data_IF_600346110866
#
_entry.id   IF_600346110866
#
_cell.length_a   1.000
_cell.length_b   1.000
_cell.length_c   1.000
_cell.angle_alpha   90.00
_cell.angle_beta   90.00
_cell.angle_gamma   90.00
#
_symmetry.space_group_name_H-M   'P 1'
#
loop_
_entity.id
_entity.type
_entity.pdbx_description
1 polymer ?
#
# COMPACT_ATOMS: atom_id res chain seq x y z
N UNK A 1 2.33 6.20 17.92
CA UNK A 1 1.28 5.62 17.81
C UNK A 1 2.48 4.32 17.87
N UNK A 2 1.90 3.02 19.41
CA UNK A 2 2.32 2.16 19.55
C UNK A 2 1.73 0.56 18.75
N UNK A 3 2.25 0.55 17.96
CA UNK A 3 1.87 -1.27 17.33
C UNK A 3 1.44 -2.03 18.51
N UNK A 4 0.05 -2.86 18.27
CA UNK A 4 -0.30 -3.73 19.29
C UNK A 4 -0.35 -5.21 18.86
N UNK A 5 0.10 -6.02 19.14
CA UNK A 5 -0.96 -7.59 18.98
C UNK A 5 -2.28 -7.84 19.81
N UNK A 6 -2.90 -8.12 19.22
CA UNK A 6 -4.66 -8.35 19.60
C UNK A 6 -5.37 -9.60 18.93
N UNK A 7 -5.95 -10.02 19.62
CA UNK A 7 -6.73 -11.06 18.98
C UNK A 7 -8.16 -10.17 18.47
N UNK A 8 -8.41 -10.49 17.66
CA UNK A 8 -9.55 -9.40 16.85
C UNK A 8 -10.65 -10.93 16.37
N UNK A 9 -11.93 -10.74 16.19
CA UNK A 9 -12.72 -11.72 16.30
C UNK A 9 -13.03 -11.01 14.67
N UNK A 10 -13.49 -12.14 14.13
CA UNK A 10 -13.98 -11.91 12.56
C UNK A 10 -15.41 -11.87 12.52
N UNK A 11 -15.82 -10.38 12.35
CA UNK A 11 -17.03 -9.59 12.33
C UNK A 11 -18.34 -10.52 10.89
N UNK A 12 -17.12 -9.99 9.38
CA UNK A 12 -17.78 -10.96 8.57
C UNK A 12 -16.68 -10.82 7.44
N UNK A 13 -16.45 -11.68 6.62
CA UNK A 13 -15.90 -11.93 5.19
C UNK A 13 -16.72 -11.71 4.11
N UNK A 14 -16.75 -11.38 2.91
CA UNK A 14 -17.56 -10.88 2.19
C UNK A 14 -16.97 -11.13 0.86
N UNK A 15 -17.45 -11.25 -0.32
CA UNK A 15 -16.83 -10.97 -1.49
C UNK A 15 -17.21 -9.39 -2.32
N UNK A 16 -16.05 -8.99 -2.61
CA UNK A 16 -16.45 -7.24 -3.06
C UNK A 16 -15.26 -7.55 -4.29
N UNK A 17 -16.03 -7.93 -5.99
CA UNK A 17 -15.45 -8.19 -6.85
C UNK A 17 -14.66 -9.13 -7.03
N UNK A 18 -13.62 -8.85 -7.15
CA UNK A 18 -12.31 -9.94 -7.22
C UNK A 18 -11.70 -10.89 -6.18
N UNK A 19 -12.36 -9.58 -5.14
CA UNK A 19 -11.54 -9.96 -3.48
C UNK A 19 -12.29 -10.15 -2.62
N UNK A 20 -11.62 -10.23 -1.43
CA UNK A 20 -12.74 -10.52 -0.20
C UNK A 20 -12.30 -9.14 0.86
N UNK A 21 -13.76 -9.34 1.47
CA UNK A 21 -13.54 -8.19 2.57
C UNK A 21 -13.67 -8.71 3.88
N UNK A 22 -12.77 -8.51 4.55
CA UNK A 22 -12.39 -8.93 5.94
C UNK A 22 -12.78 -7.46 7.01
N UNK A 23 -13.63 -7.73 8.01
CA UNK A 23 -14.29 -7.06 8.84
C UNK A 23 -13.92 -7.25 10.07
N UNK A 24 -12.90 -6.98 10.85
CA UNK A 24 -12.75 -7.71 12.16
C UNK A 24 -12.86 -6.55 13.35
N UNK A 25 -13.93 -7.33 14.94
CA UNK A 25 -13.47 -6.66 16.17
C UNK A 25 -12.38 -6.48 16.18
N UNK A 26 -11.75 -4.86 16.72
CA UNK A 26 -10.34 -4.66 17.38
C UNK A 26 -10.29 -4.11 18.16
N UNK A 27 -10.80 -3.96 19.18
CA UNK A 27 -11.05 -3.49 20.52
C UNK A 27 -10.03 -2.54 21.43
N UNK A 28 -9.27 -2.80 20.62
CA UNK A 28 -7.56 -2.26 21.36
C UNK A 28 -6.96 -1.70 20.06
N UNK A 29 -7.42 -1.30 18.95
CA UNK A 29 -7.22 -1.01 18.01
C UNK A 29 -6.88 0.85 18.34
N UNK A 30 -6.23 1.14 17.53
CA UNK A 30 -5.48 2.76 18.27
C UNK A 30 -5.99 3.32 17.11
N UNK A 31 -5.80 4.55 16.61
CA UNK A 31 -6.00 5.32 15.34
C UNK A 31 -4.98 5.07 14.14
N UNK A 32 -5.56 4.60 12.79
CA UNK A 32 -4.77 4.12 11.83
C UNK A 32 -4.77 5.76 10.48
N UNK A 33 -3.66 5.76 10.28
CA UNK A 33 -3.36 6.43 9.02
C UNK A 33 -3.03 5.97 7.32
N UNK A 34 -3.07 6.75 6.74
CA UNK A 34 -3.40 6.11 5.49
C UNK A 34 -1.52 5.77 5.38
N UNK A 35 -1.49 4.27 4.68
CA UNK A 35 -0.40 3.88 4.23
C UNK A 35 -0.03 2.51 5.42
N UNK A 36 -0.68 3.28 6.57
CA UNK A 36 -0.26 1.75 7.31
C UNK A 36 -0.92 0.66 7.45
N UNK A 37 -0.42 -0.59 7.72
CA UNK A 37 -0.51 -2.00 7.55
C UNK A 37 -1.20 -3.20 8.67
N UNK A 38 -1.31 -4.01 8.50
CA UNK A 38 -1.66 -4.76 9.45
C UNK A 38 -0.62 -6.51 9.19
N UNK A 39 -0.62 -6.82 10.47
CA UNK A 39 0.30 -8.19 9.84
C UNK A 39 -0.61 -9.55 10.73
N UNK A 40 -1.40 -10.07 10.01
CA UNK A 40 -2.16 -11.03 10.46
C UNK A 40 -1.91 -12.21 10.30
N UNK A 41 -1.99 -13.23 11.60
CA UNK A 41 -1.90 -14.77 11.14
C UNK A 41 -2.33 -16.11 10.54
N UNK A 42 -2.09 -16.21 9.97
CA UNK A 42 -2.77 -17.16 9.39
C UNK A 42 -2.66 -18.88 9.34
N UNK A 43 -3.32 -19.62 9.40
CA UNK A 43 -3.26 -21.13 9.27
C UNK A 43 -3.60 -22.00 10.30
N UNK A 44 -3.88 -20.90 11.53
CA UNK A 44 -4.47 -21.49 12.53
C UNK A 44 -3.53 -22.44 14.05
N UNK A 45 -3.71 -22.77 14.92
CA UNK A 45 -3.43 -24.05 15.63
C UNK A 45 -2.92 -25.47 15.09
N UNK A 46 -1.58 -25.36 14.96
CA UNK A 46 -1.05 -26.34 14.54
C UNK A 46 -1.04 -26.30 12.71
N UNK A 47 -1.80 -25.01 12.05
CA UNK A 47 -1.74 -25.09 10.55
C UNK A 47 -0.35 -25.22 10.10
N UNK A 48 0.79 -25.03 10.49
CA UNK A 48 2.78 -25.09 9.64
C UNK A 48 2.43 -24.01 9.05
N UNK A 49 1.80 -23.24 9.09
CA UNK A 49 1.81 -21.70 8.87
C UNK A 49 2.53 -20.83 9.67
N UNK A 50 3.77 -20.45 9.75
CA UNK A 50 4.63 -19.65 10.78
C UNK A 50 4.21 -17.67 10.71
N UNK A 51 4.59 -17.68 9.66
CA UNK A 51 4.79 -16.16 8.70
C UNK A 51 3.12 -15.61 8.68
N UNK A 52 3.21 -14.62 9.38
CA UNK A 52 1.97 -13.53 9.00
C UNK A 52 1.63 -13.04 8.05
N UNK A 53 1.01 -12.36 7.03
CA UNK A 53 0.29 -11.70 5.74
C UNK A 53 0.44 -10.54 6.52
N UNK A 54 1.12 -9.80 5.46
CA UNK A 54 1.12 -8.07 6.01
C UNK A 54 -0.02 -7.78 4.47
N UNK A 55 -1.20 -6.75 5.22
CA UNK A 55 -2.20 -6.25 4.87
C UNK A 55 -2.50 -4.63 4.66
N UNK A 56 -2.58 -3.94 3.85
CA UNK A 56 -2.36 -2.67 3.93
C UNK A 56 -3.97 -2.44 4.55
N UNK A 57 -4.22 -1.77 5.51
CA UNK A 57 -5.41 -1.14 6.27
C UNK A 57 -5.86 -0.79 5.24
N UNK A 58 -7.61 -0.82 4.55
CA UNK A 58 -8.77 -0.24 4.37
C UNK A 58 -9.11 0.69 5.45
N UNK A 59 -9.91 0.20 5.69
CA UNK A 59 -10.55 1.15 6.84
C UNK A 59 -10.27 0.92 8.19
N UNK A 60 -10.67 1.86 9.34
CA UNK A 60 -10.48 1.58 10.93
C UNK A 60 -11.55 2.08 11.80
N UNK A 61 -11.79 2.03 12.80
CA UNK A 61 -13.00 2.63 13.36
C UNK A 61 -12.37 2.71 15.30
N UNK A 62 -11.14 3.53 15.64
CA UNK A 62 -10.56 3.15 16.68
C UNK A 62 -11.36 2.82 17.71
N UNK A 63 -10.89 1.35 18.38
CA UNK A 63 -11.62 0.94 19.43
C UNK A 63 -12.94 0.17 19.03
N UNK A 64 -12.63 -0.11 17.88
CA UNK A 64 -14.12 -1.05 17.59
C UNK A 64 -13.81 -2.49 16.24
N UNK A 65 -13.36 -1.33 14.89
CA UNK A 65 -12.75 -2.14 14.00
C UNK A 65 -12.13 -2.06 12.64
N UNK A 66 -11.46 -3.06 12.35
CA UNK A 66 -9.92 -3.37 11.56
C UNK A 66 -10.81 -3.68 10.31
N UNK A 67 -10.21 -3.21 8.76
CA UNK A 67 -10.86 -3.62 7.57
C UNK A 67 -9.80 -3.86 6.70
N UNK A 68 -9.66 -5.40 5.78
CA UNK A 68 -8.72 -5.56 4.91
C UNK A 68 -9.30 -5.99 3.96
N UNK A 69 -9.25 -5.65 2.69
CA UNK A 69 -9.23 -5.78 1.17
C UNK A 69 -8.21 -6.89 0.85
N UNK A 70 -8.16 -8.50 0.12
CA UNK A 70 -7.56 -8.83 0.40
C UNK A 70 -7.79 -10.38 -1.23
N UNK A 71 -6.76 -10.57 -2.27
CA UNK A 71 -7.11 -11.75 -2.99
C UNK A 71 -6.92 -13.11 -2.32
N UNK A 72 -7.77 -14.17 -2.78
CA UNK A 72 -6.92 -15.88 -2.16
C UNK A 72 -6.12 -16.37 -3.23
N UNK A 73 -4.93 -16.05 -3.10
CA UNK A 73 -3.91 -16.34 -3.75
C UNK A 73 -3.23 -17.34 -3.45
N UNK A 74 -2.30 -17.42 -2.47
CA UNK A 74 -1.52 -18.19 -1.81
C UNK A 74 -1.99 -18.91 -0.42
N UNK A 75 -1.70 -20.28 -0.35
CA UNK A 75 -1.77 -21.01 1.13
C UNK A 75 -2.33 -20.15 2.25
N UNK A 76 -1.63 -18.99 2.74
CA UNK A 76 -2.48 -17.84 3.64
C UNK A 76 -3.33 -17.42 3.55
N UNK A 77 -3.61 -16.88 2.52
CA UNK A 77 -4.99 -15.98 1.83
C UNK A 77 -6.00 -16.76 1.76
N UNK A 78 -5.40 -18.25 1.62
CA UNK A 78 -6.96 -19.39 0.90
C UNK A 78 -7.43 -19.43 2.34
N UNK A 79 -6.44 -20.19 3.29
CA UNK A 79 -6.76 -20.08 4.81
C UNK A 79 -7.75 -19.20 5.40
N UNK A 80 -6.92 -17.97 5.43
CA UNK A 80 -8.50 -16.64 5.51
C UNK A 80 -9.59 -16.62 4.91
N UNK A 81 -9.54 -17.18 3.59
CA UNK A 81 -10.99 -16.82 3.11
C UNK A 81 -11.78 -18.01 3.30
N UNK A 82 -11.36 -18.86 4.19
CA UNK A 82 -12.34 -20.18 4.65
C UNK A 82 -12.75 -19.93 5.76
N UNK A 83 -12.58 -18.95 6.57
CA UNK A 83 -12.82 -18.64 7.98
C UNK A 83 -13.96 -17.60 8.02
N UNK A 84 -14.64 -17.89 9.19
CA UNK A 84 -16.64 -17.14 9.21
C UNK A 84 -16.24 -16.20 10.60
N UNK A 85 -17.62 -15.48 10.65
CA UNK A 85 -17.75 -14.69 11.47
C UNK A 85 -17.51 -15.55 13.04
N UNK A 86 -17.24 -14.91 13.47
CA UNK A 86 -17.15 -15.59 15.15
C UNK A 86 -15.74 -16.22 15.69
N UNK A 87 -14.92 -16.32 14.39
CA UNK A 87 -13.47 -17.15 14.77
C UNK A 87 -12.76 -15.65 15.36
N UNK A 88 -11.48 -16.22 15.68
CA UNK A 88 -10.63 -15.29 16.26
C UNK A 88 -9.48 -15.35 15.82
N UNK A 89 -8.89 -14.05 15.23
CA UNK A 89 -7.58 -14.02 13.99
C UNK A 89 -6.50 -13.15 15.53
N UNK A 90 -5.17 -13.40 15.43
CA UNK A 90 -4.25 -12.79 16.20
C UNK A 90 -3.67 -11.68 14.91
N UNK A 91 -3.71 -10.24 15.36
CA UNK A 91 -3.46 -9.05 14.57
C UNK A 91 -2.25 -8.39 15.03
N UNK A 92 -1.14 -7.86 14.45
CA UNK A 92 -0.36 -6.87 14.98
C UNK A 92 -0.50 -5.69 13.94
N UNK A 93 -1.02 -4.64 14.53
CA UNK A 93 -1.50 -3.37 14.33
C UNK A 93 -1.68 -1.83 15.02
N UNK A 94 -1.51 -0.47 14.43
CA UNK A 94 -1.00 -0.42 13.67
C UNK A 94 0.47 -0.77 12.71
N UNK A 95 0.71 -1.15 11.37
CA UNK A 95 2.53 -1.30 11.36
C UNK A 95 2.80 -0.03 10.32
N UNK A 96 4.17 -0.01 10.36
CA UNK A 96 4.92 0.42 9.61
C UNK A 96 4.80 2.17 9.62
N UNK A 97 5.17 2.73 8.38
CA UNK A 97 5.20 4.35 8.00
C UNK A 97 4.17 4.77 7.50
N UNK A 98 3.11 5.67 8.20
CA UNK A 98 1.88 6.63 6.39
C UNK A 98 2.72 7.07 5.43
N UNK A 99 1.60 7.54 4.65
CA UNK A 99 2.07 8.78 3.94
C UNK A 99 1.62 9.81 4.56
N UNK A 100 2.78 10.74 4.02
CA UNK A 100 3.07 12.26 4.61
C UNK A 100 2.07 13.02 3.80
N UNK A 101 1.49 13.47 4.58
CA UNK A 101 0.25 14.32 4.30
C UNK A 101 0.90 16.15 4.25
N UNK A 102 0.46 16.98 3.24
CA UNK A 102 0.48 18.56 2.79
C UNK A 102 -0.06 18.52 3.98
N UNK A 103 1.36 19.99 4.36
CA UNK A 103 0.88 20.88 5.47
C UNK A 103 -0.09 21.96 4.86
N UNK A 104 -0.30 22.29 3.86
CA UNK A 104 -0.99 23.17 3.01
C UNK A 104 -1.77 22.48 2.24
N UNK A 105 -2.79 23.44 1.41
CA UNK A 105 -3.34 22.89 0.82
C UNK A 105 -2.86 22.58 -0.62
N UNK A 106 -2.58 21.44 -1.67
CA UNK A 106 -2.47 22.05 -2.91
C UNK A 106 -2.91 20.78 -3.84
N UNK A 107 -2.48 20.49 -5.17
CA UNK A 107 -3.14 19.37 -5.48
C UNK A 107 -2.03 18.29 -5.84
N UNK A 108 -3.05 17.29 -5.68
CA UNK A 108 -2.72 15.84 -5.43
C UNK A 108 -3.09 14.60 -6.02
N UNK A 109 -2.51 13.45 -7.12
CA UNK A 109 -3.28 12.99 -7.60
C UNK A 109 -2.82 11.63 -6.45
N UNK A 110 -3.95 10.84 -6.60
CA UNK A 110 -4.01 9.42 -6.14
C UNK A 110 -3.73 8.40 -7.03
N UNK A 111 -2.89 7.18 -7.24
CA UNK A 111 -2.45 6.25 -8.47
C UNK A 111 -2.53 5.05 -7.75
N UNK A 112 -3.31 4.02 -8.14
CA UNK A 112 -3.73 3.09 -7.52
C UNK A 112 -3.88 1.63 -8.68
N UNK A 113 -3.43 0.77 -7.94
CA UNK A 113 -3.16 -0.51 -8.79
C UNK A 113 -4.42 -1.57 -7.99
N UNK A 114 -5.14 -2.59 -8.77
CA UNK A 114 -6.07 -2.92 -8.55
C UNK A 114 -6.46 -3.04 -6.77
N UNK A 115 -6.15 -4.14 -5.98
CA UNK A 115 -6.15 -4.16 -4.52
C UNK A 115 -5.66 -3.08 -3.85
N UNK A 116 -4.51 -2.71 -4.55
CA UNK A 116 -3.71 -1.29 -4.21
C UNK A 116 -4.60 -0.08 -3.73
N UNK A 117 -5.86 0.05 -4.41
CA UNK A 117 -7.18 1.06 -4.12
C UNK A 117 -7.49 0.83 -2.49
N UNK A 118 -6.93 -0.01 -1.33
CA UNK A 118 -8.15 -0.47 -0.71
C UNK A 118 -7.44 0.46 0.57
N UNK A 119 -6.38 1.07 0.57
CA UNK A 119 -6.42 2.20 1.74
C UNK A 119 -6.10 3.61 0.84
N UNK A 120 -6.66 3.78 -0.27
CA UNK A 120 -6.59 4.82 -0.85
C UNK A 120 -7.61 6.19 -0.82
N UNK A 121 -8.74 5.30 -0.32
CA UNK A 121 -10.05 5.83 0.23
C UNK A 121 -9.61 6.60 1.38
N UNK A 122 -9.16 6.09 2.37
CA UNK A 122 -8.66 6.90 3.29
C UNK A 122 -7.56 8.05 2.94
N UNK A 123 -6.69 7.70 2.53
CA UNK A 123 -5.98 9.21 2.12
C UNK A 123 -6.58 10.11 1.35
N UNK A 124 -7.39 9.94 0.26
CA UNK A 124 -8.45 10.26 0.16
C UNK A 124 -9.15 11.57 0.51
N UNK A 125 -9.57 10.78 1.68
CA UNK A 125 -10.71 12.13 2.55
C UNK A 125 -9.60 12.32 3.58
N UNK A 126 -8.56 11.89 4.07
CA UNK A 126 -7.62 13.13 4.80
C UNK A 126 -6.97 13.96 3.88
N UNK A 127 -6.59 13.86 2.84
CA UNK A 127 -6.28 14.79 2.05
C UNK A 127 -7.48 15.75 1.71
N UNK A 128 -8.40 16.03 1.41
CA UNK A 128 -9.89 16.52 1.52
C UNK A 128 -10.16 17.19 2.39
N UNK A 129 -9.91 16.14 3.65
CA UNK A 129 -10.19 17.03 5.01
C UNK A 129 -9.37 18.43 5.22
N UNK A 130 -7.91 18.74 4.57
CA UNK A 130 -7.06 19.55 4.25
C UNK A 130 -7.42 20.43 3.41
N UNK A 131 -8.20 20.54 2.47
CA UNK A 131 -8.51 20.98 1.47
C UNK A 131 -7.84 21.11 0.32
N UNK A 132 -6.69 20.05 -0.34
CA UNK A 132 -6.51 19.84 -1.27
C UNK A 132 -7.25 19.53 -2.23
N UNK A 133 -6.61 19.40 -3.39
CA UNK A 133 -7.41 19.04 -4.91
C UNK A 133 -7.02 17.26 -5.19
N UNK A 134 -8.02 16.27 -4.55
CA UNK A 134 -7.60 15.11 -5.39
C UNK A 134 -8.05 14.35 -6.59
N UNK A 135 -6.88 14.33 -7.11
CA UNK A 135 -7.48 13.80 -8.56
C UNK A 135 -7.15 11.97 -8.39
N UNK A 136 -7.60 11.44 -8.94
CA UNK A 136 -7.34 9.52 -8.84
C UNK A 136 -7.34 9.06 -10.08
N UNK A 137 -6.16 8.67 -10.21
CA UNK A 137 -6.25 7.57 -11.73
C UNK A 137 -5.92 6.00 -10.77
N UNK A 138 -6.71 4.79 -11.37
CA UNK A 138 -7.52 3.94 -10.51
C UNK A 138 -7.36 3.16 -12.21
N UNK A 139 -5.82 1.97 -11.50
CA UNK A 139 -5.82 0.92 -13.15
C UNK A 139 -5.87 -0.38 -12.61
N UNK A 140 -6.31 -1.06 -13.18
CA UNK A 140 -6.22 -2.56 -13.24
C UNK A 140 -5.94 -3.55 -14.34
N UNK A 141 -5.59 -4.72 -14.26
CA UNK A 141 -5.73 -5.75 -15.83
C UNK A 141 -7.15 -6.16 -16.22
N UNK A 142 -8.22 -5.85 -15.54
CA UNK A 142 -9.60 -5.88 -16.27
C UNK A 142 -10.26 -5.33 -15.50
N UNK A 143 -11.40 -5.03 -16.02
CA UNK A 143 -13.26 -4.01 -14.98
C UNK A 143 -13.27 -5.01 -13.94
N UNK A 144 -13.15 -6.52 -13.91
CA UNK A 144 -13.35 -7.33 -12.91
C UNK A 144 -12.27 -7.37 -11.77
N UNK A 145 -10.96 -6.68 -12.08
CA UNK A 145 -10.43 -6.57 -10.88
C UNK A 145 -10.03 -5.56 -10.55
N UNK A 146 -11.03 -4.42 -10.98
CA UNK A 146 -10.96 -2.76 -10.20
C UNK A 146 -11.91 -3.25 -8.58
N UNK A 147 -11.23 -1.92 -8.24
CA UNK A 147 -11.54 -2.29 -6.95
C UNK A 147 -11.97 -0.26 -6.29
N UNK A 148 -12.98 -0.41 -5.42
CA UNK A 148 -13.30 1.09 -4.83
C UNK A 148 -13.84 2.50 -5.79
N UNK A 149 -13.96 1.99 -6.94
CA UNK A 149 -14.18 3.09 -7.83
C UNK A 149 -15.04 4.27 -7.27
N UNK A 150 -16.27 3.49 -7.08
CA UNK A 150 -17.50 4.30 -6.54
C UNK A 150 -17.35 5.40 -4.98
N UNK A 151 -16.46 4.44 -4.21
CA UNK A 151 -15.85 4.76 -3.23
C UNK A 151 -15.05 6.09 -3.63
N UNK A 152 -13.86 6.14 -4.20
CA UNK A 152 -12.99 6.92 -4.56
C UNK A 152 -13.82 8.14 -5.54
N UNK A 153 -14.88 7.90 -6.35
CA UNK A 153 -15.17 9.38 -6.95
C UNK A 153 -16.24 10.09 -6.17
N UNK A 154 -17.06 9.30 -4.79
CA UNK A 154 -17.38 9.86 -3.67
C UNK A 154 -16.50 11.07 -2.89
N UNK A 155 -15.00 10.85 -2.88
CA UNK A 155 -14.11 11.45 -1.84
C UNK A 155 -12.99 12.00 -2.67
N UNK A 156 -13.04 12.65 -4.04
CA UNK A 156 -11.68 12.84 -4.95
C UNK A 156 -12.85 13.95 -6.07
N UNK A 157 -12.05 14.87 -6.68
CA UNK A 157 -12.40 16.12 -7.76
C UNK A 157 -12.72 15.12 -8.80
N UNK A 158 -11.83 14.30 -8.93
CA UNK A 158 -11.85 13.22 -10.45
C UNK A 158 -11.65 12.11 -10.33
N UNK A 159 -11.73 11.12 -11.09
CA UNK A 159 -11.34 9.31 -11.01
C UNK A 159 -11.19 9.22 -12.55
N UNK A 160 -9.92 8.64 -12.97
CA UNK A 160 -10.06 8.20 -14.16
C UNK A 160 -9.41 7.06 -13.99
N UNK A 161 -9.88 6.10 -14.98
CA UNK A 161 -9.95 4.76 -14.80
C UNK A 161 -9.16 4.03 -16.05
N UNK A 162 -8.21 3.27 -15.97
CA UNK A 162 -7.51 2.56 -16.93
C UNK A 162 -7.49 1.23 -16.89
N UNK A 163 -7.91 0.35 -17.71
CA UNK A 163 -7.67 -1.36 -17.42
C UNK A 163 -6.70 -1.32 -18.67
N UNK A 164 -5.75 -2.29 -18.93
CA UNK A 164 -4.85 -3.38 -19.78
C UNK A 164 -5.63 -3.58 -20.98
N UNK A 165 -6.58 -4.01 -20.63
CA UNK A 165 -7.49 -4.55 -21.97
C UNK A 165 -8.42 -3.63 -22.53
N UNK A 166 -8.53 -2.89 -21.63
CA UNK A 166 -9.97 -2.05 -22.32
C UNK A 166 -10.93 -2.04 -21.81
N UNK A 167 -11.73 -3.10 -21.08
CA UNK A 167 -12.74 -3.65 -20.33
C UNK A 167 -13.50 -2.42 -19.94
N UNK A 168 -12.70 -1.67 -19.53
CA UNK A 168 -13.58 -0.46 -18.79
C UNK A 168 -12.74 0.96 -19.36
N UNK A 169 -13.15 2.05 -18.74
CA UNK A 169 -11.90 3.51 -18.83
C UNK A 169 -10.94 3.30 -20.14
N UNK A 170 -10.00 3.93 -19.89
CA UNK A 170 -8.88 3.77 -20.69
C UNK A 170 -7.96 2.81 -21.29
N UNK A 171 -8.24 2.29 -22.55
CA UNK A 171 -7.39 1.17 -22.37
C UNK A 171 -5.77 1.88 -22.11
N UNK A 172 -5.46 1.01 -21.01
CA UNK A 172 -4.02 0.87 -20.93
C UNK A 172 -3.75 1.31 -19.41
N UNK A 173 -2.63 1.53 -19.44
CA UNK A 173 -2.00 1.27 -17.77
C UNK A 173 -1.99 3.18 -17.49
N UNK A 174 -1.63 2.95 -15.52
CA UNK A 174 -2.09 4.42 -15.24
C UNK A 174 -1.35 5.46 -15.56
N UNK A 175 -0.14 4.66 -15.79
CA UNK A 175 0.99 5.51 -16.56
C UNK A 175 0.74 6.69 -18.08
N UNK A 176 0.27 6.00 -18.38
CA UNK A 176 -0.26 6.48 -19.80
C UNK A 176 -1.53 7.84 -19.85
N UNK A 177 -2.12 8.28 -18.70
CA UNK A 177 -2.84 9.22 -18.64
C UNK A 177 -1.93 10.24 -17.21
N UNK A 178 -1.34 9.72 -16.80
CA UNK A 178 -0.72 10.20 -15.12
C UNK A 178 -0.04 11.62 -15.51
N UNK A 179 0.96 11.47 -16.92
CA UNK A 179 1.48 12.55 -17.14
C UNK A 179 0.69 13.49 -17.83
N UNK A 180 -0.66 13.33 -18.39
CA UNK A 180 -1.70 14.83 -18.37
C UNK A 180 -2.35 15.13 -17.30
N UNK A 181 -2.61 14.30 -16.46
CA UNK A 181 -3.40 14.51 -15.09
C UNK A 181 -2.30 15.47 -14.12
N UNK A 182 -1.12 14.86 -14.42
CA UNK A 182 -0.13 15.73 -13.01
C UNK A 182 -0.37 17.55 -13.84
N UNK A 183 0.09 17.30 -15.34
CA UNK A 183 0.55 19.25 -15.81
C UNK A 183 -1.15 19.64 -16.01
N UNK A 184 -2.10 19.13 -16.35
CA UNK A 184 -3.22 19.82 -16.02
C UNK A 184 -3.32 20.27 -14.93
N UNK A 185 -3.47 19.46 -14.05
CA UNK A 185 -4.07 20.39 -12.51
C UNK A 185 -2.90 20.27 -11.80
N UNK A 186 -2.04 20.57 -12.48
CA UNK A 186 -0.89 21.16 -11.75
C UNK A 186 -0.09 20.56 -10.11
N UNK A 187 -0.62 19.32 -10.06
CA UNK A 187 -0.44 18.55 -9.18
C UNK A 187 1.23 18.30 -8.47
N UNK A 188 1.12 18.58 -7.32
CA UNK A 188 2.46 18.83 -6.81
C UNK A 188 2.86 17.51 -6.00
N UNK A 189 2.07 16.70 -5.54
CA UNK A 189 2.25 15.61 -4.93
C UNK A 189 2.03 13.95 -5.65
N UNK A 190 2.17 13.14 -5.68
CA UNK A 190 1.63 11.89 -6.11
C UNK A 190 1.70 10.61 -5.31
N UNK A 191 0.58 10.23 -4.58
CA UNK A 191 0.26 8.91 -3.77
C UNK A 191 0.21 7.82 -4.35
N UNK A 192 1.35 6.66 -4.57
CA UNK A 192 0.72 5.39 -5.47
C UNK A 192 1.04 4.22 -4.62
N UNK A 193 0.03 3.24 -4.50
CA UNK A 193 0.10 1.61 -4.33
C UNK A 193 -0.66 0.86 -5.39
N UNK A 194 0.27 -0.03 -5.51
CA UNK A 194 0.09 -1.07 -6.12
C UNK A 194 1.52 -1.70 -6.57
N UNK A 195 1.38 -2.98 -7.56
CA UNK A 195 2.32 -3.61 -8.18
C UNK A 195 3.81 -2.56 -8.39
N UNK A 196 4.61 -2.90 -7.94
CA UNK A 196 6.37 -2.82 -7.89
C UNK A 196 6.61 -2.18 -8.77
N UNK A 197 6.26 -2.85 -10.56
CA UNK A 197 7.05 -1.81 -11.56
C UNK A 197 6.04 -0.78 -11.70
N UNK A 198 4.85 -1.35 -11.60
CA UNK A 198 3.74 0.53 -11.25
C UNK A 198 4.44 1.29 -10.37
N UNK A 199 4.41 0.68 -9.46
CA UNK A 199 5.16 2.14 -8.26
C UNK A 199 6.88 2.67 -9.41
N UNK A 200 7.20 2.08 -9.59
CA UNK A 200 8.24 2.38 -10.49
C UNK A 200 8.40 3.57 -11.72
N UNK A 201 7.29 2.79 -12.24
CA UNK A 201 6.73 3.72 -13.78
C UNK A 201 6.08 5.22 -13.11
N UNK A 202 5.65 4.95 -12.04
CA UNK A 202 4.74 6.10 -11.68
C UNK A 202 5.59 7.11 -10.96
N UNK A 203 6.72 6.71 -9.80
CA UNK A 203 7.55 7.49 -9.50
C UNK A 203 8.78 8.61 -11.10
N UNK A 204 8.86 7.67 -12.06
CA UNK A 204 9.35 8.06 -13.04
C UNK A 204 8.64 9.35 -13.63
N UNK A 205 7.33 8.60 -13.90
CA UNK A 205 6.52 10.03 -14.73
C UNK A 205 6.17 11.13 -13.72
N UNK A 206 6.26 10.85 -12.05
CA UNK A 206 5.88 12.02 -11.47
C UNK A 206 7.12 12.83 -11.61
N UNK A 207 8.25 12.15 -11.60
CA UNK A 207 9.73 13.33 -11.25
C UNK A 207 10.32 13.51 -12.47
N UNK A 208 9.48 13.29 -13.88
CA UNK A 208 9.57 14.07 -14.78
C UNK A 208 8.70 15.29 -15.58
N UNK A 209 8.05 14.91 -14.98
CA UNK A 209 6.99 16.16 -14.48
C UNK A 209 6.71 16.92 -12.91
N UNK A 210 7.55 17.34 -12.00
CA UNK A 210 7.68 17.90 -11.24
C UNK A 210 7.07 17.68 -10.03
N UNK A 211 6.71 16.35 -10.05
CA UNK A 211 5.52 15.90 -8.93
C UNK A 211 6.25 15.43 -7.60
N UNK A 212 6.04 15.88 -6.22
CA UNK A 212 6.87 14.98 -5.42
C UNK A 212 5.88 13.77 -5.61
N UNK A 213 6.38 12.55 -5.33
CA UNK A 213 5.91 11.01 -5.40
C UNK A 213 6.04 10.26 -4.39
N UNK A 214 5.21 9.93 -3.51
CA UNK A 214 5.28 8.80 -2.30
C UNK A 214 4.48 7.29 -3.04
N UNK A 215 5.56 6.64 -2.48
CA UNK A 215 4.67 4.91 -3.08
C UNK A 215 4.87 3.93 -1.96
N UNK A 216 3.42 3.55 -1.36
CA UNK A 216 3.61 2.26 -0.79
C UNK A 216 4.17 1.14 -1.18
N UNK A 217 5.16 0.42 -0.72
CA UNK A 217 6.16 -0.70 -1.63
C UNK A 217 5.14 -1.89 -0.87
N UNK A 218 5.59 -2.84 -1.96
CA UNK A 218 4.97 -4.38 -1.75
C UNK A 218 5.97 -5.51 -1.84
N UNK A 219 6.66 -5.31 -0.56
CA UNK A 219 8.04 -6.05 0.07
C UNK A 219 6.86 -7.56 0.43
N UNK A 220 8.29 -8.81 0.32
CA UNK A 220 7.79 -9.68 0.80
C UNK A 220 8.38 -9.84 2.48
N UNK A 221 7.16 -9.83 3.50
CA UNK A 221 7.53 -9.19 4.67
C UNK A 221 6.88 -10.84 5.39
N UNK A 222 8.28 -11.22 6.09
CA UNK A 222 7.93 -12.05 6.63
C UNK A 222 7.66 -12.38 8.45
N UNK A 223 8.16 -11.20 9.20
CA UNK A 223 7.79 -10.66 10.78
C UNK A 223 7.31 -9.31 10.56
N UNK A 224 7.48 -8.88 9.87
CA UNK A 224 6.51 -7.38 9.67
C UNK A 224 6.62 -6.54 10.75
N UNK A 225 7.63 -6.75 12.07
CA UNK A 225 7.55 -5.92 12.83
C UNK A 225 9.54 -5.34 12.94
N UNK A 226 10.37 -5.74 11.88
CA UNK A 226 11.89 -5.28 11.65
C UNK A 226 12.95 -6.31 12.03
N UNK A 227 12.57 -7.26 12.29
CA UNK A 227 13.55 -8.15 13.10
C UNK A 227 14.31 -9.55 12.29
N UNK A 228 13.79 -9.62 10.62
CA UNK A 228 14.04 -10.91 9.74
C UNK A 228 14.55 -10.70 8.61
N UNK A 229 14.82 -8.88 8.46
CA UNK A 229 15.29 -8.60 6.93
C UNK A 229 15.24 -8.71 6.13
N UNK A 230 13.91 -9.65 6.15
CA UNK A 230 13.52 -9.96 4.73
C UNK A 230 12.71 -9.22 3.80
N UNK A 231 12.37 -8.12 3.94
CA UNK A 231 11.46 -6.97 3.17
C UNK A 231 12.38 -5.69 3.18
N UNK A 232 13.89 -5.99 2.94
CA UNK A 232 15.05 -4.50 2.59
C UNK A 232 14.61 -4.40 1.27
N UNK A 233 14.70 -3.02 0.78
CA UNK A 233 14.77 -2.29 -0.53
C UNK A 233 16.05 -1.21 -0.19
N UNK A 234 17.00 -1.15 -1.39
CA UNK A 234 17.93 0.08 -1.07
C UNK A 234 16.82 0.90 -1.69
N UNK A 235 17.49 2.50 -0.43
CA UNK A 235 16.92 3.51 -0.43
C UNK A 235 18.04 4.67 -0.18
N UNK A 236 18.30 5.74 -0.91
CA UNK A 236 18.92 6.62 -1.07
C UNK A 236 18.50 7.72 0.38
N UNK A 237 18.89 7.51 1.33
CA UNK A 237 18.90 8.81 2.26
C UNK A 237 19.17 10.28 2.30
N UNK A 238 18.71 11.03 2.94
CA UNK A 238 19.22 12.32 3.01
C UNK A 238 20.09 12.70 2.48
N UNK A 239 21.33 12.19 3.28
CA UNK A 239 23.21 12.87 2.95
C UNK A 239 23.67 11.65 1.66
N UNK A 240 22.31 11.48 0.83
CA UNK A 240 22.54 10.70 -0.29
C UNK A 240 23.46 9.18 -0.50
N UNK A 241 23.90 8.43 0.79
CA UNK A 241 24.06 7.25 0.80
C UNK A 241 22.79 6.31 0.91
N UNK A 242 23.15 5.05 -0.38
CA UNK A 242 22.34 4.34 -0.03
C UNK A 242 21.81 3.31 0.92
N UNK A 243 21.02 2.81 1.41
CA UNK A 243 21.00 2.06 2.65
C UNK A 243 19.98 0.64 2.39
N UNK A 244 19.79 -0.39 2.54
CA UNK A 244 18.87 -1.33 2.96
C UNK A 244 17.85 -0.70 3.84
N UNK A 245 17.35 -0.47 3.26
CA UNK A 245 15.50 -0.25 4.31
C UNK A 245 14.63 -1.25 4.37
N UNK A 246 14.27 -1.48 5.42
CA UNK A 246 13.13 -1.97 5.79
C UNK A 246 11.36 -2.18 5.71
N UNK A 247 10.71 -2.46 4.82
CA UNK A 247 9.64 -1.60 4.45
C UNK A 247 8.55 -1.97 5.71
N UNK A 248 8.94 -3.03 6.31
CA UNK A 248 7.72 -2.75 7.73
C UNK A 248 7.72 -1.86 8.81
N UNK A 249 9.35 -1.15 8.67
CA UNK A 249 9.31 -0.09 9.80
C UNK A 249 9.90 0.99 9.45
N UNK A 250 10.30 0.77 8.21
CA UNK A 250 11.10 2.23 7.90
C UNK A 250 9.97 2.70 6.39
N UNK A 251 9.04 2.00 6.00
CA UNK A 251 8.09 2.42 5.14
C UNK A 251 7.25 1.77 5.87
N UNK A 252 5.89 1.02 5.17
CA UNK A 252 5.96 0.55 3.32
C UNK A 252 5.98 1.82 2.47
N UNK A 253 5.95 2.91 3.19
CA UNK A 253 5.45 4.50 2.03
C UNK A 253 7.01 4.95 2.14
N UNK A 254 7.22 5.04 0.92
CA UNK A 254 8.78 5.63 0.63
C UNK A 254 8.84 6.82 -0.37
N UNK A 255 9.61 7.84 -0.56
CA UNK A 255 9.68 8.69 -1.14
C UNK A 255 10.06 8.15 -2.72
N UNK A 256 9.60 8.22 -3.93
CA UNK A 256 9.76 7.42 -5.25
C UNK A 256 10.84 7.45 -5.81
N UNK A 257 11.32 8.97 -5.58
CA UNK A 257 12.55 9.36 -6.09
C UNK A 257 13.86 8.76 -5.31
N UNK A 258 13.73 8.32 -3.85
CA UNK A 258 14.71 7.47 -3.12
C UNK A 258 14.92 6.39 -3.07
N UNK A 259 13.93 5.56 -3.94
CA UNK A 259 13.94 4.22 -3.46
C UNK A 259 14.90 3.87 -4.83
N UNK A 260 16.09 3.09 -4.85
CA UNK A 260 16.74 2.51 -5.86
C UNK A 260 15.76 1.40 -7.30
N UNK A 261 15.12 1.91 -7.80
CA UNK A 261 13.80 0.52 -8.00
C UNK A 261 14.72 -0.31 -8.98
N UNK A 262 16.08 -0.06 -10.10
CA UNK A 262 16.17 -1.00 -10.52
C UNK A 262 17.37 -2.00 -9.69
N UNK A 263 17.79 -1.59 -8.57
CA UNK A 263 18.48 -2.65 -7.93
C UNK A 263 17.25 -3.14 -6.64
N UNK A 264 16.13 -3.16 -6.55
CA UNK A 264 15.39 -3.66 -5.82
C UNK A 264 15.41 -5.08 -5.73
N UNK A 265 15.53 -6.46 -4.74
CA UNK A 265 16.17 -7.19 -4.59
C UNK A 265 17.41 -8.28 -4.77
N UNK A 266 18.52 -6.95 -4.76
CA UNK A 266 19.75 -6.81 -5.00
C UNK A 266 20.47 -5.59 -3.90
N UNK A 267 21.29 -6.36 -3.70
CA UNK A 267 22.56 -5.62 -2.48
C UNK A 267 23.13 -4.60 -3.32
N UNK A 268 22.86 -3.10 -3.62
CA UNK A 268 23.81 -2.32 -4.73
C UNK A 268 25.26 -2.10 -3.65
N UNK A 269 26.59 -2.62 -4.49
CA UNK A 269 27.69 -2.66 -3.92
C UNK A 269 28.56 -1.17 -3.41
N UNK A 270 27.86 0.10 -3.79
CA UNK A 270 27.66 1.19 -2.65
C UNK A 270 26.77 1.39 -2.09
N UNK A 271 25.99 0.23 -1.74
CA UNK A 271 25.24 0.75 -0.55
C UNK A 271 26.11 0.71 0.95
N UNK A 272 25.83 1.33 2.13
CA UNK A 272 26.38 0.84 3.36
C UNK A 272 26.26 -0.09 3.82
N UNK A 273 27.64 -0.31 4.38
CA UNK A 273 27.65 -1.65 4.93
C UNK A 273 27.82 -2.77 3.55
N UNK A 274 27.56 -2.79 2.38
CA UNK A 274 28.43 -3.88 1.43
C UNK A 274 29.17 -4.44 1.41
N UNK A 275 29.52 -5.65 1.25
CA UNK A 275 30.71 -6.55 0.71
C UNK A 275 31.41 -5.71 -0.10
N UNK A 276 33.01 -5.44 0.76
CA UNK A 276 33.89 -4.52 -0.39
C UNK A 276 34.33 -5.85 -1.64
N UNK A 277 34.40 -5.74 -3.15
CA UNK A 277 34.79 -6.20 -3.93
C UNK A 277 36.26 -6.44 -3.70
N UNK A 278 36.29 -8.31 -3.42
CA UNK A 278 37.36 -8.71 -2.81
C UNK A 278 37.97 -8.55 -1.63
N UNK A 279 36.56 -8.78 -0.80
CA UNK A 279 37.34 -9.21 0.68
C UNK A 279 36.53 -10.61 1.17
N UNK A 280 37.74 -11.46 0.94
CA UNK A 280 37.41 -12.50 1.73
C UNK A 280 37.21 -12.82 2.99
#
# INVERSE_FOLDING_TARGET
MSAKQMKCTIRSISPVGSYLHLVLDAPEIDEVQPGHFAAVAVGGIGGGMLLRRAFSIHKSTPGQTLEIIFAAHGQGTQWLATQSAGDVIDVIAPLGKPFVLPRQPIACVIVAGGYGAAPMEHLARELRARGCRVDVVLGAATQEKLFGVLDLKGVSDSVIVTTDDGTSGVRGRVTDVLAEVITTNKSQAVYACGPMPMLQAVAKVSQDNGAFSQCAVEESMACGIGVCMTCVLPVIGDDGVTRMARSCVDGPVFRGDRVRWDDVHTVPSDAFGAPRPGGH
#
